data_IF_401641832811
#
_entry.id   IF_401641832811
#
_cell.length_a   1.000
_cell.length_b   1.000
_cell.length_c   1.000
_cell.angle_alpha   90.00
_cell.angle_beta   90.00
_cell.angle_gamma   90.00
#
_symmetry.space_group_name_H-M   'P 1'
#
loop_
_entity.id
_entity.type
_entity.pdbx_description
1 polymer ?
#
# COMPACT_ATOMS: atom_id res chain seq x y z
N UNK A 1 -3.43 -12.91 -34.73
CA UNK A 1 -3.99 -11.82 -34.10
C UNK A 1 -4.18 -13.33 -32.55
N UNK A 2 -4.14 -13.21 -31.49
CA UNK A 2 -4.72 -13.82 -30.36
C UNK A 2 -5.91 -12.98 -29.69
N UNK A 3 -6.86 -14.24 -29.73
CA UNK A 3 -8.03 -12.99 -28.82
C UNK A 3 -8.04 -13.09 -27.86
N UNK A 4 -7.42 -11.74 -27.23
CA UNK A 4 -7.10 -10.84 -25.95
C UNK A 4 -8.20 -9.78 -25.61
N UNK A 5 -8.67 -10.00 -24.65
CA UNK A 5 -9.23 -8.54 -24.60
C UNK A 5 -8.37 -6.84 -25.34
N UNK A 6 -9.78 -6.62 -25.73
CA UNK A 6 -9.11 -5.28 -26.53
C UNK A 6 -8.81 -3.80 -25.82
N UNK A 7 -7.99 -2.97 -26.16
CA UNK A 7 -8.17 -1.95 -24.99
C UNK A 7 -9.22 -1.02 -25.05
N UNK A 8 -9.45 -0.67 -23.83
CA UNK A 8 -10.73 0.68 -24.10
C UNK A 8 -10.72 1.55 -24.93
N UNK A 9 -10.78 2.41 -25.14
CA UNK A 9 -11.07 3.99 -26.09
C UNK A 9 -10.88 4.67 -25.03
N UNK A 10 -9.39 5.54 -25.48
CA UNK A 10 -9.47 6.65 -24.65
C UNK A 10 -10.13 7.96 -24.84
N UNK A 11 -10.34 8.64 -23.63
CA UNK A 11 -11.26 9.68 -23.43
C UNK A 11 -10.68 11.15 -23.41
N UNK A 12 -9.54 11.02 -22.78
CA UNK A 12 -8.64 12.28 -22.66
C UNK A 12 -8.33 12.89 -21.55
N UNK A 13 -9.33 12.11 -20.85
CA UNK A 13 -9.55 12.12 -19.21
C UNK A 13 -8.40 12.25 -18.09
N UNK A 14 -7.81 13.38 -17.77
CA UNK A 14 -6.97 13.06 -16.72
C UNK A 14 -6.82 11.99 -16.00
N UNK A 15 -5.82 11.39 -15.54
CA UNK A 15 -5.59 10.09 -14.94
C UNK A 15 -5.83 8.52 -15.97
N UNK A 16 -6.74 8.74 -17.01
CA UNK A 16 -6.71 7.69 -17.90
C UNK A 16 -5.20 7.37 -18.76
N UNK A 17 -4.88 8.01 -19.36
CA UNK A 17 -3.54 7.90 -20.18
C UNK A 17 -3.08 6.92 -19.73
N UNK A 18 -2.26 6.65 -18.50
CA UNK A 18 -1.32 5.60 -18.03
C UNK A 18 -1.97 4.44 -18.18
N UNK A 19 -3.40 4.02 -17.48
CA UNK A 19 -3.81 2.88 -17.60
C UNK A 19 -4.53 2.29 -18.63
N UNK A 20 -4.74 3.11 -20.06
CA UNK A 20 -4.80 2.83 -21.61
C UNK A 20 -3.90 2.82 -22.07
N UNK A 21 -2.47 3.40 -21.81
CA UNK A 21 -1.36 2.80 -22.47
C UNK A 21 -0.53 1.52 -21.91
N UNK A 22 -1.42 1.13 -20.62
CA UNK A 22 -0.78 -0.14 -20.28
C UNK A 22 -1.33 -0.70 -21.21
N UNK A 23 -3.04 -1.20 -20.95
CA UNK A 23 -3.79 -2.46 -22.20
C UNK A 23 -3.41 -2.32 -23.22
N UNK A 24 -2.90 -0.73 -24.28
CA UNK A 24 -2.59 -1.19 -25.59
C UNK A 24 -0.91 -1.54 -25.50
N UNK A 25 0.04 -1.43 -24.63
CA UNK A 25 1.00 -2.06 -24.54
C UNK A 25 1.16 -3.43 -24.19
N UNK A 26 0.29 -4.18 -23.49
CA UNK A 26 -0.26 -5.82 -23.37
C UNK A 26 -0.33 -5.99 -24.46
N UNK A 27 -1.64 -5.69 -25.15
CA UNK A 27 -2.46 -5.89 -26.14
C UNK A 27 -0.90 -5.93 -27.21
N UNK A 28 -0.58 -5.56 -28.01
CA UNK A 28 0.74 -5.15 -28.63
C UNK A 28 1.59 -5.82 -28.62
N UNK A 29 2.16 -6.42 -27.17
CA UNK A 29 3.38 -7.67 -26.46
C UNK A 29 2.76 -9.01 -26.80
N UNK A 30 1.44 -9.36 -26.64
CA UNK A 30 1.03 -10.54 -26.81
C UNK A 30 0.67 -10.73 -28.37
N UNK A 31 0.37 -9.67 -29.03
CA UNK A 31 -0.03 -9.55 -30.80
C UNK A 31 1.54 -9.15 -31.55
N UNK A 32 2.61 -9.39 -30.58
CA UNK A 32 3.81 -8.70 -31.37
C UNK A 32 4.51 -9.62 -32.59
N UNK A 33 3.73 -10.44 -33.30
CA UNK A 33 3.58 -11.61 -34.42
C UNK A 33 3.09 -10.38 -35.45
N UNK A 34 2.07 -9.65 -35.07
CA UNK A 34 1.05 -9.31 -36.02
C UNK A 34 2.29 -7.25 -36.28
N UNK A 35 2.29 -6.72 -34.79
CA UNK A 35 2.42 -5.53 -34.81
C UNK A 35 3.97 -5.28 -34.53
N UNK A 36 4.44 -5.90 -35.52
CA UNK A 36 6.13 -5.25 -35.92
C UNK A 36 6.89 -4.13 -36.13
N UNK A 37 6.19 -3.26 -36.60
CA UNK A 37 6.69 -2.13 -36.97
C UNK A 37 5.78 -0.58 -35.69
N UNK A 38 6.47 0.15 -35.67
CA UNK A 38 6.66 1.40 -34.82
C UNK A 38 5.20 1.74 -35.85
N UNK A 39 4.91 2.16 -36.89
CA UNK A 39 3.60 2.93 -37.53
C UNK A 39 2.44 2.28 -36.98
N UNK A 40 2.45 0.59 -37.14
CA UNK A 40 1.27 -0.38 -37.15
C UNK A 40 1.13 -0.10 -35.86
N UNK A 41 2.19 -0.27 -34.65
CA UNK A 41 1.97 0.21 -33.22
C UNK A 41 0.60 1.48 -32.80
N UNK A 42 1.89 2.66 -33.90
CA UNK A 42 1.14 4.00 -33.74
C UNK A 42 -0.29 4.24 -34.39
N UNK A 43 -0.14 3.62 -35.11
CA UNK A 43 -1.97 3.30 -36.16
C UNK A 43 -3.22 2.33 -35.20
N UNK A 44 -2.57 1.61 -34.33
CA UNK A 44 -3.55 0.72 -33.75
C UNK A 44 -3.84 1.79 -32.41
N UNK A 45 -3.16 2.75 -31.85
CA UNK A 45 -3.42 3.42 -30.65
C UNK A 45 -4.34 4.24 -30.95
N UNK A 46 -3.75 4.86 -32.40
CA UNK A 46 -4.48 6.17 -32.68
C UNK A 46 -6.10 5.51 -33.12
N UNK A 47 -6.41 4.76 -33.38
CA UNK A 47 -7.79 3.95 -33.78
C UNK A 47 -8.31 3.94 -32.55
N UNK A 48 -8.09 4.17 -31.49
CA UNK A 48 -8.72 3.64 -29.95
C UNK A 48 -9.11 5.32 -29.57
N UNK A 49 -8.43 6.15 -30.48
CA UNK A 49 -8.93 7.75 -29.97
C UNK A 49 -9.73 8.63 -31.00
N UNK A 50 -10.89 7.80 -30.77
CA UNK A 50 -12.04 8.18 -31.46
C UNK A 50 -13.27 9.84 -31.50
N UNK A 51 -12.76 9.91 -30.22
CA UNK A 51 -13.87 11.16 -29.76
C UNK A 51 -13.17 12.18 -29.10
N UNK A 52 -13.66 13.63 -28.97
CA UNK A 52 -13.44 14.66 -28.80
C UNK A 52 -12.02 15.53 -28.98
N UNK A 53 -11.51 15.91 -28.07
CA UNK A 53 -10.02 16.32 -28.38
C UNK A 53 -8.71 15.56 -28.44
N UNK A 54 -9.31 14.64 -28.33
CA UNK A 54 -8.70 13.08 -28.60
C UNK A 54 -8.60 12.36 -29.98
N UNK A 55 -9.61 12.52 -30.59
CA UNK A 55 -10.09 11.99 -31.84
C UNK A 55 -9.64 13.08 -32.71
N UNK A 56 -9.47 14.37 -32.47
CA UNK A 56 -9.15 15.71 -33.01
C UNK A 56 -7.32 15.58 -33.08
N UNK A 57 -6.88 15.32 -32.15
CA UNK A 57 -5.53 14.73 -31.94
C UNK A 57 -5.18 13.77 -32.61
N UNK A 58 -5.50 12.88 -33.07
CA UNK A 58 -5.60 11.63 -33.63
C UNK A 58 -5.64 11.97 -35.41
N UNK A 59 -6.47 12.75 -35.38
CA UNK A 59 -6.66 13.08 -37.13
C UNK A 59 -5.78 13.94 -37.27
N UNK A 60 -5.28 14.79 -36.78
CA UNK A 60 -3.88 15.97 -36.70
C UNK A 60 -2.66 15.32 -36.84
N UNK A 61 -2.78 13.62 -35.82
CA UNK A 61 -1.39 12.98 -36.21
C UNK A 61 -1.53 12.30 -37.38
N UNK A 62 -2.55 11.83 -37.63
CA UNK A 62 -2.17 11.21 -39.11
C UNK A 62 -1.96 11.77 -39.97
N UNK A 63 -3.06 12.98 -40.45
CA UNK A 63 -2.50 14.41 -40.65
C UNK A 63 -1.14 14.48 -41.54
N UNK A 64 -0.16 14.37 -40.47
CA UNK A 64 1.25 15.30 -40.54
C UNK A 64 1.58 14.10 -41.55
N UNK A 65 1.35 12.85 -41.58
CA UNK A 65 2.11 11.80 -42.30
C UNK A 65 1.43 10.84 -43.37
N UNK A 66 -0.07 11.83 -43.89
CA UNK A 66 -0.21 11.72 -44.83
C UNK A 66 -0.21 12.73 -45.85
N UNK A 67 0.11 13.67 -45.26
CA UNK A 67 1.13 14.95 -46.38
C UNK A 67 2.54 14.96 -46.22
N UNK A 68 3.07 14.31 -45.55
CA UNK A 68 4.28 13.68 -45.74
C UNK A 68 5.29 12.94 -46.62
N UNK A 69 5.56 13.07 -48.01
CA UNK A 69 5.80 12.35 -48.81
C UNK A 69 6.82 11.58 -48.08
N UNK A 70 7.09 10.83 -47.22
CA UNK A 70 8.55 9.96 -46.45
C UNK A 70 7.56 8.80 -46.53
N UNK A 71 8.08 8.07 -47.20
CA UNK A 71 8.09 6.45 -46.57
C UNK A 71 8.09 6.08 -45.61
N UNK A 72 8.79 6.70 -44.38
CA UNK A 72 9.29 6.32 -43.29
C UNK A 72 8.88 7.26 -42.35
N UNK A 73 7.88 6.06 -41.43
CA UNK A 73 7.07 6.82 -40.70
C UNK A 73 8.30 7.39 -39.27
N UNK A 74 8.59 8.18 -39.47
CA UNK A 74 9.99 8.90 -38.54
C UNK A 74 9.59 8.60 -36.96
N UNK A 75 8.97 8.74 -36.52
CA UNK A 75 7.95 8.16 -34.97
C UNK A 75 8.15 7.01 -34.91
N UNK A 76 8.93 6.93 -33.52
CA UNK A 76 9.02 5.45 -32.80
C UNK A 76 7.30 5.11 -31.97
N UNK A 77 7.47 4.21 -31.59
CA UNK A 77 6.66 3.81 -30.36
C UNK A 77 6.88 4.73 -29.08
N UNK A 78 8.31 5.09 -29.06
CA UNK A 78 8.90 5.77 -27.84
C UNK A 78 8.23 6.96 -27.83
N UNK A 79 9.26 7.79 -29.10
CA UNK A 79 8.21 8.93 -29.32
C UNK A 79 6.99 9.83 -29.31
N UNK A 80 6.11 8.99 -29.95
CA UNK A 80 4.55 8.35 -29.73
C UNK A 80 3.89 8.53 -28.52
N UNK A 81 4.31 7.64 -27.74
CA UNK A 81 4.26 7.99 -25.96
C UNK A 81 4.62 9.42 -25.34
N UNK A 82 5.39 9.60 -25.56
CA UNK A 82 6.19 11.09 -25.12
C UNK A 82 5.37 11.94 -25.51
N UNK A 83 4.92 12.08 -26.66
CA UNK A 83 3.38 13.23 -27.42
C UNK A 83 2.44 12.58 -26.49
N UNK A 84 2.11 11.80 -26.30
CA UNK A 84 0.36 11.83 -25.71
C UNK A 84 0.71 12.08 -24.50
N UNK A 85 2.14 11.85 -23.51
CA UNK A 85 2.04 12.75 -22.52
C UNK A 85 2.44 13.89 -22.31
N UNK A 86 3.01 14.26 -23.59
CA UNK A 86 3.48 15.98 -23.31
C UNK A 86 2.15 16.57 -23.33
N UNK A 87 0.76 15.89 -24.32
CA UNK A 87 -0.35 16.43 -24.64
C UNK A 87 -1.54 16.31 -23.88
N UNK A 88 -1.55 15.21 -22.81
CA UNK A 88 -2.87 15.03 -22.27
C UNK A 88 -2.47 14.65 -20.66
N UNK A 89 -1.07 14.35 -20.53
CA UNK A 89 -0.57 14.41 -18.91
C UNK A 89 -0.13 15.70 -18.29
N UNK A 90 -1.45 16.43 -17.56
CA UNK A 90 -1.14 17.85 -17.04
C UNK A 90 -0.25 17.71 -15.70
N UNK A 91 0.98 18.55 -15.73
CA UNK A 91 1.98 18.70 -14.94
C UNK A 91 1.92 18.91 -13.71
N UNK A 92 0.41 19.05 -13.25
CA UNK A 92 0.08 18.85 -11.97
C UNK A 92 0.04 17.19 -11.26
N UNK A 93 -0.24 15.97 -12.36
CA UNK A 93 -0.48 14.64 -11.91
C UNK A 93 1.12 14.79 -11.68
N UNK A 94 2.30 14.77 -12.36
CA UNK A 94 3.33 14.57 -11.76
C UNK A 94 3.93 14.99 -10.32
N UNK A 95 3.36 16.80 -9.94
CA UNK A 95 3.21 17.00 -8.66
C UNK A 95 2.86 16.36 -8.14
N UNK A 96 1.49 15.95 -8.10
CA UNK A 96 0.51 15.78 -7.10
C UNK A 96 1.19 14.12 -6.76
N UNK A 97 1.50 13.24 -7.36
CA UNK A 97 2.38 12.10 -7.60
C UNK A 97 3.36 11.97 -6.59
N UNK A 98 3.97 13.02 -6.36
CA UNK A 98 5.49 13.14 -6.05
C UNK A 98 4.90 13.86 -4.43
N UNK A 99 3.97 14.70 -4.27
CA UNK A 99 2.96 15.03 -2.65
C UNK A 99 2.45 13.96 -2.22
N UNK A 100 1.99 12.78 -2.80
CA UNK A 100 1.63 12.08 -2.43
C UNK A 100 2.21 10.70 -1.89
N UNK A 101 3.37 10.56 -2.88
CA UNK A 101 4.33 9.57 -2.34
C UNK A 101 5.11 10.27 -1.13
N UNK A 102 5.29 11.50 -0.78
CA UNK A 102 6.07 12.06 0.40
C UNK A 102 4.93 11.76 1.34
N UNK A 103 3.77 12.05 1.20
CA UNK A 103 2.70 11.74 2.40
C UNK A 103 2.52 10.47 2.45
N UNK A 104 2.95 9.27 1.73
CA UNK A 104 1.92 7.87 1.82
C UNK A 104 3.09 7.05 3.11
N UNK A 105 2.41 6.52 4.05
CA UNK A 105 2.47 5.45 4.82
C UNK A 105 1.91 4.28 5.25
N UNK A 106 3.04 3.19 5.38
CA UNK A 106 2.68 1.88 5.17
C UNK A 106 1.85 2.29 6.24
N UNK A 107 1.78 2.55 7.63
CA UNK A 107 0.83 2.26 8.96
C UNK A 107 0.85 1.27 9.34
N UNK A 108 -0.13 0.33 9.95
CA UNK A 108 -0.92 -1.06 10.36
C UNK A 108 -1.11 -1.74 8.50
N UNK A 109 -0.85 -1.38 7.73
CA UNK A 109 -1.60 -2.29 6.29
C UNK A 109 -0.25 -2.91 6.12
N UNK A 110 -1.32 -3.79 5.13
CA UNK A 110 0.38 -4.99 4.73
C UNK A 110 0.99 -3.95 3.96
N UNK A 111 2.37 -4.81 4.21
CA UNK A 111 3.48 -4.41 3.39
C UNK A 111 3.32 -4.56 1.62
N UNK A 112 2.65 -5.63 1.26
CA UNK A 112 2.25 -5.23 -0.39
C UNK A 112 1.28 -4.51 -0.64
N UNK A 113 0.09 -4.22 -0.14
CA UNK A 113 -0.62 -2.68 -0.45
C UNK A 113 0.11 -1.74 -0.38
N UNK A 114 1.31 -1.16 0.53
CA UNK A 114 2.08 -0.31 0.81
C UNK A 114 2.92 0.06 -0.59
N UNK A 115 2.90 -1.64 -1.05
CA UNK A 115 4.28 -1.40 -1.82
C UNK A 115 3.84 -1.41 -3.65
N UNK A 116 2.09 -1.89 -3.41
CA UNK A 116 1.67 -1.82 -4.62
C UNK A 116 1.05 -0.19 -4.87
N UNK A 117 0.94 0.34 -4.06
CA UNK A 117 0.64 2.05 -3.93
C UNK A 117 1.86 3.13 -4.82
N UNK A 118 2.59 2.30 -3.61
CA UNK A 118 3.78 3.34 -3.67
C UNK A 118 4.61 3.36 -5.04
N UNK A 119 4.89 2.00 -5.68
CA UNK A 119 5.31 1.63 -7.25
C UNK A 119 4.21 2.37 -8.15
N UNK A 120 3.19 2.39 -7.75
CA UNK A 120 2.08 3.12 -8.72
C UNK A 120 2.52 4.48 -8.90
N UNK A 121 2.59 5.39 -7.86
CA UNK A 121 2.74 6.57 -7.15
C UNK A 121 4.24 7.55 -7.89
N UNK A 122 4.73 6.12 -8.03
CA UNK A 122 6.62 6.56 -8.20
C UNK A 122 6.39 6.34 -9.67
N UNK A 123 5.79 5.45 -10.33
CA UNK A 123 5.84 5.35 -11.88
C UNK A 123 4.73 6.51 -12.67
N UNK A 124 4.22 6.80 -11.85
CA UNK A 124 3.19 8.32 -12.03
C UNK A 124 3.69 9.57 -12.32
N UNK A 125 5.11 9.51 -10.85
CA UNK A 125 5.80 10.64 -10.63
C UNK A 125 7.04 10.92 -12.03
N UNK A 126 7.20 9.89 -12.43
CA UNK A 126 8.45 9.68 -13.58
C UNK A 126 10.07 9.94 -12.63
N UNK A 127 10.24 9.37 -11.69
CA UNK A 127 11.13 8.76 -11.02
C UNK A 127 11.92 7.47 -11.41
N UNK A 128 13.09 8.08 -11.59
CA UNK A 128 13.95 7.11 -12.54
C UNK A 128 14.35 5.83 -11.60
N UNK A 129 13.82 4.69 -11.47
CA UNK A 129 14.38 3.39 -10.85
C UNK A 129 15.35 3.14 -10.34
N UNK A 130 16.38 4.13 -10.83
CA UNK A 130 17.68 3.86 -10.08
C UNK A 130 18.03 5.33 -8.86
N UNK A 131 16.96 6.24 -8.09
CA UNK A 131 16.89 7.09 -8.23
C UNK A 131 17.18 6.67 -6.44
N UNK A 132 17.96 7.11 -6.07
CA UNK A 132 18.22 7.27 -4.36
C UNK A 132 17.34 7.52 -3.63
N UNK A 133 16.45 8.66 -4.24
CA UNK A 133 15.92 9.74 -3.36
C UNK A 133 14.39 8.69 -3.65
N UNK A 134 14.27 8.29 -4.57
CA UNK A 134 12.95 7.19 -4.51
C UNK A 134 13.31 5.86 -3.46
N UNK A 135 14.30 6.17 -3.21
CA UNK A 135 15.05 4.58 -2.09
C UNK A 135 14.14 5.47 -0.82
N UNK A 136 14.61 6.40 -0.83
CA UNK A 136 14.91 6.76 0.68
C UNK A 136 13.35 7.50 0.82
N UNK A 137 12.64 8.01 0.08
CA UNK A 137 10.79 8.36 -0.30
C UNK A 137 10.34 6.56 0.65
N UNK A 138 10.58 5.35 0.08
CA UNK A 138 10.37 4.46 0.44
C UNK A 138 10.06 3.95 1.49
N UNK A 139 11.58 4.24 2.01
CA UNK A 139 12.42 3.81 3.33
C UNK A 139 11.55 4.50 4.37
N UNK A 140 11.26 6.15 4.37
CA UNK A 140 10.45 7.44 5.27
C UNK A 140 9.10 6.97 5.24
N UNK A 141 8.44 6.25 3.96
CA UNK A 141 6.88 5.59 4.23
C UNK A 141 6.70 4.19 5.02
N UNK A 142 7.49 3.72 5.25
CA UNK A 142 7.83 2.05 5.55
C UNK A 142 7.39 2.07 7.31
N UNK A 143 6.80 1.03 7.65
CA UNK A 143 6.53 1.11 8.68
C UNK A 143 8.26 0.93 10.14
N UNK A 144 7.84 1.49 11.07
CA UNK A 144 9.15 1.98 11.82
C UNK A 144 10.02 0.70 11.87
N UNK A 145 9.47 -0.46 12.67
CA UNK A 145 9.88 -1.62 13.19
C UNK A 145 10.22 -2.19 11.59
N UNK A 146 10.14 -2.38 10.60
CA UNK A 146 10.18 -2.50 9.14
C UNK A 146 11.67 -1.96 8.59
N UNK A 147 11.76 -0.70 8.78
CA UNK A 147 12.40 -0.12 8.08
C UNK A 147 13.56 0.18 9.35
N UNK A 148 13.99 -0.33 10.54
CA UNK A 148 14.88 -0.41 10.98
C UNK A 148 15.87 -1.42 10.53
N UNK A 149 14.69 -2.78 11.25
CA UNK A 149 15.64 -3.82 10.56
C UNK A 149 15.89 -4.05 8.86
N UNK A 150 15.86 -3.48 8.03
CA UNK A 150 16.28 -3.29 7.34
C UNK A 150 17.64 -2.47 6.79
N UNK A 151 17.38 -1.73 7.59
CA UNK A 151 18.96 -0.81 8.06
C UNK A 151 19.74 -1.23 8.80
N UNK A 152 19.57 -2.34 9.44
CA UNK A 152 20.31 -3.03 10.11
C UNK A 152 21.19 -4.24 9.63
N UNK A 153 20.39 -4.48 8.31
CA UNK A 153 21.36 -5.26 7.23
C UNK A 153 22.65 -4.83 7.02
N UNK A 154 23.60 -5.97 7.01
CA UNK A 154 25.26 -5.89 6.74
C UNK A 154 25.26 -4.47 4.78
N UNK A 155 23.99 -4.52 4.41
CA UNK A 155 24.04 -3.80 2.53
C UNK A 155 22.58 -3.36 2.76
N UNK A 156 22.77 -2.42 3.14
CA UNK A 156 21.20 -1.33 3.39
C UNK A 156 20.79 -1.06 1.92
N UNK A 157 19.91 -0.85 1.80
CA UNK A 157 19.33 -0.79 0.01
C UNK A 157 19.49 0.74 -0.67
N UNK A 158 19.67 1.16 -1.79
CA UNK A 158 20.10 2.41 -1.79
C UNK A 158 19.27 2.96 -2.57
N UNK A 159 18.28 2.05 -3.94
CA UNK A 159 17.31 2.54 -4.54
C UNK A 159 15.77 1.45 -4.36
N UNK A 160 14.55 2.33 -5.38
CA UNK A 160 13.44 1.52 -4.84
C UNK A 160 13.05 -0.07 -5.20
N UNK A 161 13.88 -0.39 -6.22
CA UNK A 161 14.06 -1.72 -6.57
C UNK A 161 14.44 -2.84 -5.15
N UNK A 162 15.71 -2.34 -4.43
CA UNK A 162 16.31 -3.04 -3.22
C UNK A 162 15.62 -3.08 -1.73
N UNK A 163 14.97 -1.68 -1.84
CA UNK A 163 14.01 -1.08 -0.80
C UNK A 163 12.89 -2.51 -0.64
N UNK A 164 12.35 -2.19 -2.33
CA UNK A 164 10.91 -3.74 -1.84
C UNK A 164 11.83 -5.07 -1.82
N UNK A 165 12.83 -5.33 -1.90
CA UNK A 165 13.07 -6.94 -1.93
C UNK A 165 13.57 -6.37 -0.30
N UNK A 166 14.31 -5.76 0.19
CA UNK A 166 14.67 -6.38 1.34
C UNK A 166 13.54 -6.12 2.47
N UNK A 167 12.34 -5.59 1.94
CA UNK A 167 11.29 -5.20 3.28
C UNK A 167 11.04 -5.80 3.22
N UNK A 168 10.47 -7.15 1.60
CA UNK A 168 9.70 -8.34 1.52
C UNK A 168 10.11 -9.32 2.22
N UNK A 169 11.84 -9.44 2.29
CA UNK A 169 12.44 -10.58 3.12
C UNK A 169 12.60 -10.41 4.26
N UNK A 170 12.55 -9.23 5.16
CA UNK A 170 12.19 -8.71 6.60
C UNK A 170 11.02 -9.59 6.57
N UNK A 171 9.73 -8.73 5.99
CA UNK A 171 8.62 -9.57 6.44
C UNK A 171 7.91 -11.03 6.29
N UNK A 172 8.73 -11.37 5.74
CA UNK A 172 8.49 -12.67 5.27
C UNK A 172 9.01 -13.68 6.27
N UNK A 173 10.35 -13.37 6.97
CA UNK A 173 11.15 -13.37 7.77
C UNK A 173 10.35 -13.47 9.67
N UNK A 174 9.81 -12.33 9.69
CA UNK A 174 8.54 -11.69 10.79
C UNK A 174 7.90 -12.76 10.97
N UNK A 175 6.94 -13.15 9.59
CA UNK A 175 5.60 -14.15 9.35
C UNK A 175 6.59 -15.53 9.95
N UNK A 176 7.34 -15.59 9.58
CA UNK A 176 7.81 -17.30 9.58
C UNK A 176 8.18 -17.70 11.14
N UNK A 177 8.98 -16.04 11.48
CA UNK A 177 9.17 -16.35 13.22
C UNK A 177 7.89 -16.61 14.19
N UNK A 178 6.86 -15.32 13.84
CA UNK A 178 5.89 -15.67 14.65
C UNK A 178 4.78 -17.10 14.42
N UNK A 179 5.30 -17.67 13.38
CA UNK A 179 4.75 -18.84 13.28
C UNK A 179 5.39 -20.19 13.45
N UNK A 180 6.82 -20.40 13.67
CA UNK A 180 7.91 -20.78 15.12
C UNK A 180 7.91 -20.92 16.30
N UNK A 181 7.14 -19.75 16.69
CA UNK A 181 7.24 -18.85 18.02
C UNK A 181 5.87 -19.28 18.30
N UNK A 182 4.90 -19.31 17.86
CA UNK A 182 3.69 -19.86 17.94
C UNK A 182 3.82 -21.50 17.87
N UNK A 183 3.98 -21.66 18.93
CA UNK A 183 4.01 -23.45 19.24
C UNK A 183 3.06 -23.51 18.89
N UNK A 184 2.57 -25.27 19.29
CA UNK A 184 1.29 -25.46 19.42
C UNK A 184 0.66 -25.50 20.47
N UNK A 185 -0.38 -24.21 20.67
CA UNK A 185 -0.99 -24.17 22.24
C UNK A 185 -0.95 -25.16 23.07
N UNK A 186 0.28 -25.12 23.98
CA UNK A 186 0.21 -26.13 24.96
C UNK A 186 -1.10 -25.23 25.94
N UNK A 187 -2.20 -25.88 25.75
CA UNK A 187 -3.25 -25.59 27.03
C UNK A 187 -2.53 -26.26 27.59
N UNK A 188 -2.08 -25.08 28.42
CA UNK A 188 -2.07 -25.05 29.62
C UNK A 188 -3.09 -26.35 30.70
N UNK A 189 -3.03 -27.56 30.90
CA UNK A 189 -3.24 -28.34 31.63
C UNK A 189 -3.62 -27.45 33.22
N UNK A 190 -5.13 -27.04 33.18
CA UNK A 190 -5.58 -26.73 34.36
C UNK A 190 -5.57 -27.42 35.37
N UNK A 191 -4.67 -27.49 36.31
CA UNK A 191 -4.05 -28.31 36.91
C UNK A 191 -5.63 -28.63 37.42
N UNK A 192 -5.61 -30.27 37.44
CA UNK A 192 -6.43 -30.94 38.14
C UNK A 192 -6.65 -30.82 39.29
N UNK A 193 -7.75 -30.08 40.18
CA UNK A 193 -7.59 -29.68 41.50
C UNK A 193 -7.57 -30.96 42.39
N UNK A 194 -6.67 -31.39 43.10
CA UNK A 194 -6.50 -32.87 43.90
C UNK A 194 -7.47 -32.91 44.23
N UNK A 195 -9.11 -34.23 44.70
CA UNK A 195 -10.21 -34.16 44.85
C UNK A 195 -9.87 -34.08 46.87
N UNK A 196 -8.70 -34.14 47.28
CA UNK A 196 -8.35 -34.10 48.37
C UNK A 196 -6.63 -32.83 49.31
N UNK A 197 -7.08 -32.12 47.96
CA UNK A 197 -6.06 -30.95 48.06
C UNK A 197 -6.64 -29.99 49.44
N UNK A 198 -6.00 -30.03 50.54
CA UNK A 198 -6.64 -28.85 51.38
C UNK A 198 -6.56 -27.72 50.97
N UNK A 199 -7.79 -26.97 51.25
CA UNK A 199 -8.03 -25.89 50.39
C UNK A 199 -7.18 -24.65 51.22
N UNK A 200 -6.71 -24.69 51.32
CA UNK A 200 -5.83 -23.65 52.22
C UNK A 200 -6.19 -22.07 52.35
N UNK A 201 -7.01 -21.83 50.95
CA UNK A 201 -7.32 -20.44 51.12
C UNK A 201 -8.17 -20.04 50.99
N UNK A 202 -9.27 -21.38 51.05
CA UNK A 202 -11.08 -21.10 51.46
C UNK A 202 -11.37 -20.53 53.09
N UNK A 203 -10.64 -20.53 53.88
CA UNK A 203 -10.02 -19.71 54.98
C UNK A 203 -10.35 -18.02 54.68
N UNK A 204 -10.02 -17.22 53.74
CA UNK A 204 -9.58 -16.40 53.90
C UNK A 204 -10.67 -15.06 52.88
N UNK A 205 -11.94 -16.21 52.24
CA UNK A 205 -13.56 -15.58 51.34
C UNK A 205 -14.22 -15.87 52.30
N UNK A 206 -14.49 -15.23 53.34
CA UNK A 206 -15.85 -14.55 53.63
C UNK A 206 -16.31 -15.75 54.40
N UNK A 207 -17.31 -15.35 55.78
CA UNK A 207 -18.41 -14.63 55.56
C UNK A 207 -18.61 -13.88 56.42
N UNK A 208 -19.94 -12.89 56.25
CA UNK A 208 -20.75 -12.62 57.30
C UNK A 208 -20.41 -10.62 57.62
N UNK A 209 -20.83 -9.69 56.72
CA UNK A 209 -20.62 -8.36 57.49
C UNK A 209 -22.42 -8.26 57.71
N UNK A 210 -22.79 -8.66 58.75
CA UNK A 210 -23.42 -8.56 59.53
C UNK A 210 -22.85 -7.22 60.42
N UNK A 211 -22.91 -6.30 60.93
CA UNK A 211 -22.70 -4.79 61.67
C UNK A 211 -23.19 -5.04 62.94
N UNK A 212 -22.68 -5.65 63.61
CA UNK A 212 -22.40 -5.41 65.15
C UNK A 212 -21.13 -4.55 65.10
N UNK A 213 -21.94 -3.73 64.98
CA UNK A 213 -21.29 -2.35 65.34
C UNK A 213 -22.07 -1.93 66.41
N UNK A 214 -21.67 -2.05 67.52
CA UNK A 214 -21.78 -1.65 68.63
C UNK A 214 -22.17 -0.15 68.62
N UNK A 215 -23.55 0.24 69.02
CA UNK A 215 -23.99 1.72 68.36
C UNK A 215 -22.99 2.40 69.67
N UNK A 216 -22.63 3.09 68.88
CA UNK A 216 -21.78 4.30 70.15
C UNK A 216 -22.63 5.16 70.93
N UNK A 217 -22.64 4.75 72.29
CA UNK A 217 -23.34 5.21 73.32
C UNK A 217 -22.79 6.36 74.23
N UNK A 218 -23.18 7.54 74.32
CA UNK A 218 -23.26 8.52 75.40
C UNK A 218 -22.19 8.31 76.52
N UNK A 219 -20.78 8.02 76.82
CA UNK A 219 -19.92 8.08 78.21
C UNK A 219 -20.87 8.81 79.25
N UNK A 220 -21.60 9.53 79.14
CA UNK A 220 -22.43 9.75 80.63
C UNK A 220 -23.98 9.26 80.77
N UNK A 221 -24.38 9.30 80.00
CA UNK A 221 -25.75 8.81 79.99
C UNK A 221 -26.32 7.80 79.44
N UNK A 222 -25.24 6.79 78.73
CA UNK A 222 -25.44 5.40 78.06
C UNK A 222 -26.55 5.36 77.02
N UNK A 223 -26.95 6.31 76.68
CA UNK A 223 -28.18 6.39 75.65
C UNK A 223 -27.26 6.19 74.03
N UNK A 224 -27.77 5.56 73.00
CA UNK A 224 -27.33 5.59 71.85
C UNK A 224 -27.49 6.63 70.79
N UNK A 225 -26.74 7.57 69.98
CA UNK A 225 -27.20 8.45 68.99
C UNK A 225 -26.21 9.36 68.76
N UNK A 226 -25.26 9.87 69.66
CA UNK A 226 -25.06 10.92 70.01
C UNK A 226 -23.44 10.88 70.98
N UNK A 227 -22.83 11.66 70.82
CA UNK A 227 -21.51 12.08 71.22
C UNK A 227 -21.27 13.28 72.17
N UNK A 228 -21.29 13.46 73.54
CA UNK A 228 -21.07 14.83 74.35
C UNK A 228 -19.66 15.47 73.71
N UNK A 229 -20.24 16.83 72.98
CA UNK A 229 -18.61 17.82 72.83
C UNK A 229 -18.43 18.87 73.91
N UNK A 230 -17.09 18.78 74.51
CA UNK A 230 -16.68 19.62 75.08
C UNK A 230 -15.60 20.12 74.04
#
# INVERSE_FOLDING_TARGET
EFNVNKPATFSGKHGELRPWLNQVTAYLALNAHVYMSDHVKIGLALSYMTSGVVGAFASNYIAKYIDGWEETYPDTWNSFKETLYTTFEAGDQKAQAVIKLKALTQGDRPLENYTAEFLGLFNQARLLPTSIEGGVLFAQGLSRNLRDRVLDRQHPPTNVGEWVKAAGEVYTSQISKDIYNKGPNAAHPHPVRDPNAMDVDQARRTPHRQSNVRAVTCYNCGKEGHMKRE
#
